data_IF_066489016632
#
_entry.id   IF_066489016632
#
_cell.length_a   1.000
_cell.length_b   1.000
_cell.length_c   1.000
_cell.angle_alpha   90.00
_cell.angle_beta   90.00
_cell.angle_gamma   90.00
#
_symmetry.space_group_name_H-M   'P 1'
#
loop_
_entity.id
_entity.type
_entity.pdbx_description
1 polymer ?
#
# COMPACT_ATOMS: atom_id res chain seq x y z
N UNK A 1 -20.72 -64.89 -8.98
CA UNK A 1 -19.88 -63.77 -7.58
C UNK A 1 -18.99 -62.92 -8.37
N UNK A 2 -19.89 -61.44 -8.61
CA UNK A 2 -19.28 -60.84 -9.76
C UNK A 2 -17.92 -60.58 -9.87
N UNK A 3 -17.07 -60.55 -10.78
CA UNK A 3 -15.26 -59.46 -10.72
C UNK A 3 -15.86 -58.26 -11.15
N UNK A 4 -16.90 -57.61 -10.55
CA UNK A 4 -16.97 -55.90 -11.25
C UNK A 4 -17.06 -55.25 -10.15
N UNK A 5 -16.48 -55.75 -8.62
CA UNK A 5 -16.54 -54.35 -7.46
C UNK A 5 -15.05 -53.90 -7.21
N UNK A 6 -14.15 -54.20 -7.58
CA UNK A 6 -13.07 -53.21 -7.20
C UNK A 6 -12.11 -51.83 -7.83
N UNK A 7 -13.29 -51.09 -8.14
CA UNK A 7 -13.10 -50.45 -8.89
C UNK A 7 -13.37 -48.53 -8.28
N UNK A 8 -13.42 -48.40 -7.17
CA UNK A 8 -14.42 -47.00 -6.55
C UNK A 8 -13.74 -46.89 -5.06
N UNK A 9 -11.98 -46.79 -5.25
CA UNK A 9 -11.65 -45.85 -4.03
C UNK A 9 -10.61 -45.26 -4.16
N UNK A 10 -10.34 -44.44 -5.68
CA UNK A 10 -9.85 -43.38 -5.75
C UNK A 10 -10.00 -41.85 -4.85
N UNK A 11 -9.43 -41.67 -3.97
CA UNK A 11 -9.64 -40.50 -2.94
C UNK A 11 -9.43 -39.51 -4.29
N UNK A 12 -11.03 -38.38 -3.96
CA UNK A 12 -11.33 -37.56 -5.13
C UNK A 12 -10.32 -36.30 -4.25
N UNK A 13 -9.92 -35.62 -5.53
CA UNK A 13 -8.58 -34.73 -5.53
C UNK A 13 -8.96 -33.72 -4.52
N UNK A 14 -8.30 -33.54 -3.09
CA UNK A 14 -8.49 -32.63 -2.51
C UNK A 14 -8.89 -30.98 -3.54
N UNK A 15 -10.19 -30.86 -3.89
CA UNK A 15 -10.45 -29.09 -4.36
C UNK A 15 -9.97 -28.17 -3.38
N UNK A 16 -9.00 -27.68 -3.77
CA UNK A 16 -8.35 -26.50 -2.92
C UNK A 16 -9.15 -25.25 -2.92
N UNK A 17 -9.55 -24.83 -1.76
CA UNK A 17 -10.40 -23.64 -1.38
C UNK A 17 -10.49 -22.82 -2.84
N UNK A 18 -11.44 -22.12 -3.29
CA UNK A 18 -11.98 -21.04 -4.34
C UNK A 18 -11.26 -19.97 -4.80
N UNK A 19 -10.49 -18.95 -3.03
CA UNK A 19 -9.79 -18.15 -3.06
C UNK A 19 -8.22 -18.78 -3.23
N UNK A 20 -8.20 -19.82 -2.74
CA UNK A 20 -7.23 -20.31 -2.93
C UNK A 20 -6.52 -20.68 -4.46
N UNK A 21 -7.21 -21.28 -4.95
CA UNK A 21 -6.94 -21.31 -6.92
C UNK A 21 -6.82 -19.17 -7.26
N UNK A 22 -7.35 -19.01 -6.89
CA UNK A 22 -7.52 -17.59 -7.63
C UNK A 22 -6.71 -17.11 -7.14
N UNK A 23 -6.04 -16.61 -6.29
CA UNK A 23 -4.59 -16.32 -5.48
C UNK A 23 -3.11 -17.03 -5.87
N UNK A 24 -3.04 -18.58 -6.11
CA UNK A 24 -2.50 -19.36 -6.79
C UNK A 24 -2.27 -18.64 -8.30
N UNK A 25 -3.20 -18.93 -9.33
CA UNK A 25 -3.37 -18.43 -10.78
C UNK A 25 -2.67 -16.41 -10.66
N UNK A 26 -3.00 -15.74 -9.72
CA UNK A 26 -2.42 -14.30 -9.91
C UNK A 26 -1.08 -14.29 -9.79
N UNK A 27 -1.02 -15.15 -8.77
CA UNK A 27 0.48 -15.28 -8.20
C UNK A 27 1.26 -15.73 -9.51
N UNK A 28 0.88 -16.96 -10.09
CA UNK A 28 1.75 -17.52 -11.41
C UNK A 28 1.77 -15.94 -12.63
N UNK A 29 0.59 -15.59 -12.40
CA UNK A 29 0.31 -14.28 -13.35
C UNK A 29 1.34 -13.79 -13.46
N UNK A 30 2.12 -13.19 -11.95
CA UNK A 30 2.41 -11.98 -11.41
C UNK A 30 4.26 -12.57 -11.71
N UNK A 31 4.46 -13.54 -11.57
CA UNK A 31 5.67 -14.57 -11.89
C UNK A 31 6.35 -14.18 -12.94
N UNK A 32 5.02 -14.26 -14.15
CA UNK A 32 5.58 -14.23 -15.79
C UNK A 32 5.35 -13.05 -16.24
N UNK A 33 5.20 -12.37 -15.58
CA UNK A 33 5.11 -10.71 -16.00
C UNK A 33 6.62 -10.01 -15.56
N UNK A 34 7.85 -9.79 -16.12
CA UNK A 34 9.42 -9.49 -15.61
C UNK A 34 9.07 -7.93 -15.07
N UNK A 35 7.66 -7.42 -15.57
CA UNK A 35 7.70 -5.82 -14.51
C UNK A 35 7.20 -6.02 -12.89
N UNK A 36 6.33 -6.91 -12.72
CA UNK A 36 5.27 -7.63 -11.78
C UNK A 36 6.44 -8.06 -10.72
N UNK A 37 6.98 -9.27 -11.49
CA UNK A 37 8.09 -9.93 -11.19
C UNK A 37 9.37 -8.97 -10.19
N UNK A 38 9.34 -7.84 -10.86
CA UNK A 38 10.55 -6.70 -10.06
C UNK A 38 9.85 -6.85 -9.20
N UNK A 39 8.49 -5.63 -8.91
CA UNK A 39 8.13 -5.56 -7.40
C UNK A 39 7.67 -6.44 -6.94
N UNK A 40 7.56 -7.94 -7.36
CA UNK A 40 7.02 -9.33 -6.28
C UNK A 40 8.33 -9.36 -5.36
N UNK A 41 9.49 -8.99 -5.69
CA UNK A 41 11.14 -8.93 -5.62
C UNK A 41 11.26 -8.43 -4.54
N UNK A 42 11.24 -6.68 -5.18
CA UNK A 42 11.64 -5.68 -4.06
C UNK A 42 10.65 -5.89 -2.66
N UNK A 43 9.36 -5.97 -2.87
CA UNK A 43 8.63 -5.76 -1.51
C UNK A 43 8.82 -7.09 -1.02
N UNK A 44 9.02 -8.40 -1.59
CA UNK A 44 9.31 -9.72 -0.95
C UNK A 44 10.54 -9.50 -0.02
N UNK A 45 11.83 -8.39 -0.53
CA UNK A 45 12.97 -7.68 0.46
C UNK A 45 12.65 -7.12 1.52
N UNK A 46 11.53 -6.34 0.87
CA UNK A 46 11.45 -4.98 2.21
C UNK A 46 10.72 -5.82 3.10
N UNK A 47 9.46 -6.75 2.96
CA UNK A 47 9.21 -7.24 3.64
C UNK A 47 10.27 -8.47 4.96
N UNK A 48 11.03 -9.03 4.19
CA UNK A 48 12.40 -9.98 4.38
C UNK A 48 13.12 -8.79 5.54
N UNK A 49 13.50 -7.51 5.18
CA UNK A 49 13.92 -6.63 5.89
C UNK A 49 13.69 -6.23 7.31
N UNK A 50 12.29 -5.62 7.06
CA UNK A 50 11.23 -5.12 8.19
C UNK A 50 10.99 -6.49 9.15
N UNK A 51 10.80 -7.60 8.77
CA UNK A 51 10.72 -9.01 10.05
C UNK A 51 11.86 -9.08 10.38
N UNK A 52 12.98 -9.30 10.06
CA UNK A 52 14.36 -10.06 9.98
C UNK A 52 15.09 -8.51 10.86
N UNK A 53 14.67 -7.35 10.56
CA UNK A 53 15.40 -6.05 11.08
C UNK A 53 16.08 -6.46 12.09
N UNK A 54 16.07 -7.03 13.33
CA UNK A 54 17.16 -6.82 14.47
C UNK A 54 18.22 -8.26 14.02
N UNK A 55 17.75 -9.17 12.86
CA UNK A 55 19.05 -10.07 12.73
C UNK A 55 19.50 -9.28 11.40
N UNK A 56 19.27 -8.61 10.47
CA UNK A 56 19.61 -8.23 9.26
C UNK A 56 20.88 -6.76 9.80
N UNK A 57 19.90 -6.21 10.80
CA UNK A 57 20.55 -4.51 11.09
C UNK A 57 22.23 -5.00 11.63
N UNK A 58 23.20 -4.53 10.72
CA UNK A 58 24.44 -5.07 11.57
C UNK A 58 25.24 -4.09 12.31
N UNK A 59 24.13 -3.29 13.36
CA UNK A 59 24.52 -2.41 13.69
C UNK A 59 23.25 -1.61 14.93
N UNK A 60 23.46 -1.17 16.26
CA UNK A 60 22.07 -0.32 16.72
C UNK A 60 21.83 0.43 15.51
N UNK A 61 20.61 0.72 14.78
CA UNK A 61 20.45 2.23 14.26
C UNK A 61 20.40 3.51 15.14
N UNK A 62 20.29 3.54 16.41
CA UNK A 62 20.53 4.45 17.00
C UNK A 62 21.19 4.75 17.93
N UNK A 63 22.32 4.06 18.48
CA UNK A 63 23.67 4.21 18.59
C UNK A 63 24.31 5.33 17.67
N UNK A 64 24.52 6.38 18.55
CA UNK A 64 25.73 7.69 18.20
C UNK A 64 27.07 7.26 18.59
N UNK A 65 28.03 7.91 17.49
CA UNK A 65 29.55 7.55 17.90
C UNK A 65 29.89 9.15 17.07
N UNK A 66 30.06 9.73 17.48
CA UNK A 66 30.52 11.12 17.50
C UNK A 66 32.33 10.90 16.80
N UNK A 67 33.01 9.94 16.99
CA UNK A 67 34.07 9.41 16.20
C UNK A 67 34.32 9.06 14.95
N UNK A 68 32.88 8.34 14.32
CA UNK A 68 32.79 7.17 13.04
C UNK A 68 31.84 8.53 12.71
N UNK A 69 31.52 9.85 12.57
CA UNK A 69 30.55 10.81 11.74
C UNK A 69 31.18 11.15 10.57
N UNK A 70 30.33 10.79 9.74
CA UNK A 70 30.40 10.58 8.09
C UNK A 70 31.58 10.12 7.14
N UNK A 71 31.38 8.72 7.32
CA UNK A 71 32.67 7.65 7.03
C UNK A 71 31.85 7.08 5.94
N UNK A 72 32.57 7.55 5.06
CA UNK A 72 31.89 6.83 3.64
C UNK A 72 32.09 5.27 3.48
N UNK A 73 31.02 4.50 3.05
CA UNK A 73 30.75 3.30 2.66
C UNK A 73 32.08 2.28 2.74
N UNK A 74 31.75 1.58 4.06
CA UNK A 74 33.10 0.65 4.23
C UNK A 74 32.75 -0.64 4.49
N UNK A 75 33.58 -1.74 4.58
CA UNK A 75 33.44 -3.19 5.75
C UNK A 75 32.85 -3.12 6.48
N UNK A 76 33.14 -2.06 7.65
CA UNK A 76 32.64 -2.06 8.53
C UNK A 76 31.25 -1.24 8.28
N UNK A 77 31.32 -0.16 7.43
CA UNK A 77 29.66 0.47 7.87
C UNK A 77 29.18 -0.08 6.13
N UNK A 78 28.33 -0.89 5.86
CA UNK A 78 28.23 -0.76 4.24
C UNK A 78 27.80 0.28 3.53
N UNK A 79 26.77 0.98 4.03
CA UNK A 79 26.56 2.13 3.14
C UNK A 79 27.22 3.92 4.18
N UNK A 80 28.13 3.82 4.39
CA UNK A 80 28.48 4.76 5.44
C UNK A 80 27.90 5.10 6.89
N UNK A 81 28.53 6.24 7.52
CA UNK A 81 27.56 6.57 8.37
C UNK A 81 27.01 8.16 8.03
N UNK A 82 26.19 8.59 9.62
CA UNK A 82 25.53 10.07 9.16
C UNK A 82 26.20 10.75 10.17
N UNK A 83 25.67 11.78 10.25
CA UNK A 83 26.33 13.38 10.90
C UNK A 83 26.34 13.05 12.58
N UNK A 84 25.86 11.97 13.19
CA UNK A 84 26.12 11.32 14.35
C UNK A 84 26.83 9.99 14.35
N UNK A 85 27.43 9.74 13.41
CA UNK A 85 28.55 8.51 13.32
C UNK A 85 27.32 6.85 13.09
N UNK A 86 25.89 7.51 13.12
CA UNK A 86 25.35 6.27 13.07
C UNK A 86 25.00 5.47 11.88
N UNK A 87 24.79 4.24 11.73
CA UNK A 87 24.98 3.18 10.49
C UNK A 87 24.06 3.46 9.72
N UNK A 88 24.24 4.25 8.61
CA UNK A 88 23.24 3.92 7.26
C UNK A 88 22.20 2.91 7.10
N UNK A 89 23.29 1.87 6.90
CA UNK A 89 22.58 0.20 6.45
C UNK A 89 21.84 0.05 7.49
N UNK A 90 21.84 0.06 8.93
CA UNK A 90 21.16 -0.40 9.90
C UNK A 90 19.84 0.33 10.12
N UNK A 91 20.28 1.82 9.90
CA UNK A 91 18.93 2.31 9.59
C UNK A 91 18.28 2.44 8.34
N UNK A 92 18.30 1.94 7.35
CA UNK A 92 17.53 1.91 6.00
C UNK A 92 17.19 0.81 6.23
N UNK A 93 17.45 -0.48 6.71
CA UNK A 93 16.84 -1.77 7.64
C UNK A 93 15.47 -1.64 8.61
N UNK A 94 15.98 -1.02 9.45
CA UNK A 94 15.01 -0.39 10.44
C UNK A 94 14.07 0.33 9.89
N UNK A 95 14.34 1.41 8.88
CA UNK A 95 13.31 2.37 8.06
C UNK A 95 11.99 1.31 7.44
N UNK A 96 12.69 0.26 6.83
CA UNK A 96 11.84 -0.12 5.97
C UNK A 96 10.61 -0.99 6.54
N UNK A 97 10.68 -1.05 8.50
CA UNK A 97 9.24 -1.44 9.11
C UNK A 97 8.74 0.00 9.24
N UNK A 98 9.30 1.14 9.33
CA UNK A 98 8.26 2.32 9.51
C UNK A 98 7.86 2.60 8.32
N UNK A 99 8.45 2.56 6.85
CA UNK A 99 7.30 2.03 5.64
C UNK A 99 6.58 1.23 5.80
N UNK A 100 7.01 0.12 5.90
CA UNK A 100 5.81 -0.66 6.06
C UNK A 100 4.55 -0.35 7.06
N UNK A 101 4.79 -0.10 8.62
CA UNK A 101 3.62 0.39 9.19
C UNK A 101 3.06 1.91 8.47
N UNK A 102 3.75 2.75 7.55
CA UNK A 102 3.12 3.54 7.50
C UNK A 102 1.71 3.26 6.35
N UNK A 103 2.19 2.14 5.11
CA UNK A 103 1.47 1.66 4.20
C UNK A 103 0.33 0.83 5.08
N UNK A 104 0.64 0.08 5.95
CA UNK A 104 -0.13 -0.62 6.42
C UNK A 104 -1.41 0.45 7.24
N UNK A 105 -1.30 1.19 7.68
CA UNK A 105 -2.19 2.26 8.87
C UNK A 105 -2.93 2.76 7.54
N UNK A 106 -1.99 3.18 6.88
CA UNK A 106 -2.55 4.13 5.48
C UNK A 106 -4.01 3.40 5.01
N UNK A 107 -3.93 2.11 4.86
CA UNK A 107 -4.66 1.37 3.90
C UNK A 107 -5.59 0.60 4.55
N UNK A 108 -5.62 0.20 5.73
CA UNK A 108 -6.52 -0.27 6.64
C UNK A 108 -7.71 1.11 6.77
N UNK A 109 -7.36 2.25 6.68
CA UNK A 109 -8.06 3.41 6.86
C UNK A 109 -8.65 3.76 5.76
N UNK A 110 -7.76 3.95 4.19
CA UNK A 110 -7.82 4.66 3.31
C UNK A 110 -8.94 3.53 2.39
N UNK A 111 -8.75 2.62 2.79
CA UNK A 111 -9.88 1.31 1.63
C UNK A 111 -10.82 1.34 2.44
N UNK A 112 -11.54 1.17 3.95
CA UNK A 112 -12.95 1.18 4.44
C UNK A 112 -13.30 2.38 4.20
N UNK A 113 -13.04 3.25 4.12
CA UNK A 113 -13.19 4.98 4.10
C UNK A 113 -13.78 5.56 2.80
N UNK A 114 -12.92 5.08 2.01
CA UNK A 114 -12.91 5.02 0.55
C UNK A 114 -13.98 4.02 -0.21
N UNK A 115 -14.50 2.97 0.24
CA UNK A 115 -15.57 1.94 -0.17
C UNK A 115 -16.61 2.12 0.32
N UNK A 116 -16.80 2.57 1.69
CA UNK A 116 -18.29 2.93 2.91
C UNK A 116 -18.67 4.15 1.51
N UNK A 117 -17.54 5.45 1.70
CA UNK A 117 -18.39 6.75 0.81
C UNK A 117 -19.07 6.44 -0.21
N UNK A 118 -18.23 5.62 -1.47
CA UNK A 118 -18.25 5.41 -2.81
C UNK A 118 -19.45 4.52 -2.75
N UNK A 119 -19.91 2.94 -2.30
CA UNK A 119 -20.92 2.40 -1.96
C UNK A 119 -22.29 3.09 -1.90
N UNK A 120 -22.34 3.98 -0.79
CA UNK A 120 -23.10 4.65 0.02
C UNK A 120 -23.54 5.82 -1.22
N UNK A 121 -22.50 6.62 -1.61
CA UNK A 121 -23.15 7.17 -2.59
C UNK A 121 -23.28 6.92 -3.54
N UNK A 122 -23.26 5.72 -4.37
CA UNK A 122 -23.55 4.86 -5.81
C UNK A 122 -25.18 4.16 -5.42
N UNK A 123 -24.86 3.81 -4.39
CA UNK A 123 -26.15 2.92 -3.97
C UNK A 123 -27.38 4.09 -4.08
N UNK A 124 -27.55 4.93 -2.93
CA UNK A 124 -28.53 5.69 -2.74
C UNK A 124 -28.94 6.67 -4.14
N UNK A 125 -27.66 7.31 -4.54
CA UNK A 125 -28.26 8.23 -5.64
C UNK A 125 -28.53 9.89 -5.15
N UNK A 126 -28.61 10.33 -6.38
CA UNK A 126 -29.71 11.74 -5.74
C UNK A 126 -28.76 12.66 -5.03
N UNK A 127 -29.74 13.13 -4.20
CA UNK A 127 -28.82 13.96 -3.21
C UNK A 127 -27.79 13.51 -2.17
N UNK A 128 -27.91 11.93 -1.88
CA UNK A 128 -26.84 11.61 -0.78
C UNK A 128 -25.43 10.95 -1.90
N UNK A 129 -25.61 10.83 -2.91
CA UNK A 129 -24.86 11.04 -3.99
C UNK A 129 -24.06 12.36 -4.07
N UNK A 130 -24.98 13.45 -4.58
CA UNK A 130 -24.52 14.80 -4.77
C UNK A 130 -24.05 15.44 -3.75
N UNK A 131 -23.88 15.07 -2.09
CA UNK A 131 -23.37 15.78 -1.38
C UNK A 131 -21.92 14.60 -0.51
N UNK A 132 -21.77 13.34 -1.07
CA UNK A 132 -20.85 12.91 -1.25
C UNK A 132 -19.58 13.02 -1.58
N UNK A 133 -20.02 13.51 -2.94
CA UNK A 133 -19.24 13.81 -3.74
C UNK A 133 -19.21 14.96 -3.84
N UNK A 134 -19.56 15.77 -3.83
CA UNK A 134 -18.72 17.60 -3.40
C UNK A 134 -18.21 17.56 -1.74
N UNK A 135 -18.18 16.66 -1.20
CA UNK A 135 -16.66 16.13 0.00
C UNK A 135 -16.15 15.75 -0.63
N UNK A 136 -15.98 14.37 -1.27
CA UNK A 136 -14.94 13.87 -1.98
C UNK A 136 -14.39 14.86 -3.17
N UNK A 137 -14.82 15.95 -3.31
CA UNK A 137 -14.58 16.68 -4.76
C UNK A 137 -13.50 18.23 -4.03
N UNK A 138 -14.03 18.19 -2.90
CA UNK A 138 -13.53 19.32 -2.11
C UNK A 138 -11.96 19.01 -2.04
N UNK A 139 -11.88 17.30 -1.35
CA UNK A 139 -10.58 17.35 -1.11
C UNK A 139 -9.65 17.02 -2.40
N UNK A 140 -10.58 16.05 -3.66
CA UNK A 140 -9.68 16.22 -4.82
C UNK A 140 -9.26 17.64 -5.56
N UNK A 141 -9.81 18.99 -5.19
CA UNK A 141 -9.15 20.13 -5.71
C UNK A 141 -7.91 20.67 -4.70
N UNK A 142 -7.28 20.32 -4.06
CA UNK A 142 -6.02 20.51 -3.03
C UNK A 142 -5.40 19.19 -3.56
N UNK A 143 -3.86 19.53 -4.11
CA UNK A 143 -2.97 18.24 -3.68
C UNK A 143 -2.74 17.80 -2.77
N UNK A 144 -2.78 16.81 -2.59
CA UNK A 144 -2.82 15.84 -1.28
C UNK A 144 -1.60 16.04 -0.75
N UNK A 145 -0.09 16.26 -1.25
CA UNK A 145 0.29 16.48 -0.39
C UNK A 145 0.48 17.86 0.58
N UNK A 146 -0.27 19.13 -0.45
CA UNK A 146 -0.48 20.53 0.28
C UNK A 146 -1.34 20.01 1.18
N UNK A 147 -2.42 19.55 0.98
CA UNK A 147 -3.32 19.04 2.32
C UNK A 147 -3.42 18.20 3.33
N UNK A 148 -1.93 16.85 3.11
CA UNK A 148 -1.48 16.78 4.37
C UNK A 148 -0.45 17.45 5.43
N UNK A 149 -0.32 18.48 4.41
CA UNK A 149 1.15 19.30 5.09
C UNK A 149 0.04 19.95 6.39
N UNK A 150 -1.03 20.68 5.32
CA UNK A 150 -2.16 21.79 6.18
C UNK A 150 -2.57 21.10 7.57
N UNK A 151 -3.24 19.47 7.65
CA UNK A 151 -3.29 19.02 8.45
C UNK A 151 -2.56 17.95 9.79
N UNK A 152 -1.36 18.20 9.19
CA UNK A 152 0.07 18.04 10.00
C UNK A 152 0.86 19.16 10.70
N UNK A 153 0.63 20.36 9.96
CA UNK A 153 0.50 21.71 10.66
C UNK A 153 -0.27 21.90 11.89
N UNK A 154 -1.56 21.53 11.79
CA UNK A 154 -2.84 21.74 12.78
C UNK A 154 -2.14 20.59 13.81
N UNK A 155 -1.90 19.60 13.30
CA UNK A 155 -1.81 18.05 14.38
C UNK A 155 -0.42 18.33 15.23
N UNK A 156 0.24 19.20 14.89
CA UNK A 156 1.91 18.96 15.28
C UNK A 156 2.83 17.61 14.60
N UNK A 157 3.94 18.40 14.78
CA UNK A 157 5.03 17.22 13.56
C UNK A 157 5.19 15.55 14.51
N UNK A 158 4.47 14.72 14.12
CA UNK A 158 4.55 13.38 14.29
C UNK A 158 4.31 11.94 13.47
N UNK A 159 5.23 10.95 13.83
CA UNK A 159 4.86 9.75 12.52
C UNK A 159 3.42 9.55 12.83
N UNK A 160 2.65 9.18 13.55
CA UNK A 160 1.21 9.08 13.22
C UNK A 160 0.26 10.40 13.19
N UNK A 161 0.73 11.69 13.70
CA UNK A 161 -0.33 12.59 12.66
C UNK A 161 0.13 13.10 11.39
N UNK A 162 1.09 12.55 10.51
CA UNK A 162 1.69 11.85 9.32
C UNK A 162 0.69 11.07 8.50
N UNK A 163 0.45 10.07 9.08
CA UNK A 163 -0.27 8.83 9.32
C UNK A 163 -1.97 9.19 8.78
N UNK A 164 -2.26 9.90 10.01
CA UNK A 164 -3.82 10.53 9.88
C UNK A 164 -4.28 11.14 9.08
N UNK A 165 -2.91 12.72 8.75
CA UNK A 165 -3.04 13.45 7.60
C UNK A 165 -3.06 13.09 6.45
N UNK A 166 -2.10 11.43 5.64
CA UNK A 166 -2.20 10.92 4.23
C UNK A 166 -3.77 10.16 4.35
N UNK A 167 -4.36 9.83 5.64
CA UNK A 167 -5.15 8.67 5.55
C UNK A 167 -6.87 9.48 4.93
N UNK A 168 -6.37 11.34 5.41
CA UNK A 168 -7.54 11.94 5.54
C UNK A 168 -8.22 12.34 3.91
N UNK A 169 -6.55 12.71 3.43
CA UNK A 169 -6.63 12.89 1.71
C UNK A 169 -6.14 11.75 1.18
N UNK A 170 -6.29 10.60 1.32
CA UNK A 170 -5.84 9.46 0.09
C UNK A 170 -7.01 8.48 0.01
N UNK A 171 -8.29 8.70 0.79
CA UNK A 171 -9.36 7.81 0.76
C UNK A 171 -10.38 8.07 -0.91
N UNK A 172 -10.40 9.69 -1.10
CA UNK A 172 -11.39 10.08 -2.29
C UNK A 172 -11.11 9.61 -3.91
N UNK A 173 -10.24 9.23 -4.39
CA UNK A 173 -9.94 8.42 -5.29
C UNK A 173 -10.56 6.75 -5.38
N UNK A 174 -10.26 6.44 -3.99
CA UNK A 174 -11.04 5.20 -3.84
C UNK A 174 -12.68 5.64 -3.96
N UNK A 175 -13.00 6.05 -3.26
CA UNK A 175 -14.63 6.61 -2.92
C UNK A 175 -15.30 6.72 -4.42
N UNK A 176 -14.53 7.72 -5.54
CA UNK A 176 -14.97 7.51 -6.69
C UNK A 176 -15.17 6.41 -7.57
N UNK A 177 -13.71 5.88 -7.21
CA UNK A 177 -13.81 4.32 -8.33
C UNK A 177 -15.30 3.51 -7.55
N UNK A 178 -15.39 3.50 -6.46
CA UNK A 178 -16.56 2.26 -5.42
C UNK A 178 -17.76 2.85 -6.09
N UNK A 179 -17.74 4.06 -6.11
CA UNK A 179 -19.20 4.69 -6.78
C UNK A 179 -19.70 4.27 -7.98
N UNK A 180 -18.57 4.62 -8.84
CA UNK A 180 -18.78 3.90 -10.21
C UNK A 180 -19.53 2.93 -10.41
N UNK A 181 -18.13 2.16 -9.87
CA UNK A 181 -18.95 0.35 -10.21
C UNK A 181 -19.85 0.05 -9.53
N UNK A 182 -20.44 0.58 -7.84
CA UNK A 182 -21.70 0.54 -7.63
C UNK A 182 -22.70 0.94 -8.26
N UNK A 183 -22.71 2.25 -8.88
CA UNK A 183 -23.86 2.38 -9.69
C UNK A 183 -23.82 1.40 -11.10
N UNK A 184 -23.06 0.66 -11.76
CA UNK A 184 -23.17 -0.61 -12.37
C UNK A 184 -24.15 -1.63 -11.92
N UNK A 185 -23.58 -2.23 -10.38
CA UNK A 185 -23.75 -3.12 -9.75
C UNK A 185 -25.51 -3.22 -9.33
N UNK A 186 -25.52 -1.96 -8.96
CA UNK A 186 -26.96 -1.44 -8.77
C UNK A 186 -28.34 -1.44 -9.70
N UNK A 187 -27.50 -1.69 -11.17
CA UNK A 187 -28.51 -1.86 -11.78
C UNK A 187 -28.49 -3.67 -12.52
N UNK A 188 -28.26 -4.26 -11.69
CA UNK A 188 -27.89 -5.84 -12.19
C UNK A 188 -29.27 -6.44 -11.59
N UNK A 189 -29.99 -7.45 -12.43
CA UNK A 189 -31.23 -8.16 -12.07
C UNK A 189 -31.36 -8.85 -11.14
N UNK A 190 -29.90 -9.67 -10.25
CA UNK A 190 -29.54 -9.99 -9.44
C UNK A 190 -29.82 -9.54 -7.92
N UNK A 191 -29.83 -7.83 -8.34
CA UNK A 191 -30.10 -6.96 -7.17
C UNK A 191 -31.41 -7.02 -6.92
N UNK A 192 -32.01 -6.60 -8.33
CA UNK A 192 -33.37 -6.26 -8.45
C UNK A 192 -34.18 -7.34 -7.74
N UNK A 193 -33.86 -8.89 -7.88
CA UNK A 193 -34.42 -9.79 -7.67
C UNK A 193 -33.88 -9.78 -5.66
N UNK A 194 -33.12 -9.28 -5.61
CA UNK A 194 -32.43 -9.56 -3.93
C UNK A 194 -33.70 -8.22 -2.50
N UNK A 195 -33.84 -7.19 -4.14
CA UNK A 195 -34.94 -6.21 -3.04
C UNK A 195 -36.22 -6.65 -3.27
N UNK A 196 -36.72 -7.26 -4.32
CA UNK A 196 -37.92 -8.07 -4.45
C UNK A 196 -38.23 -9.04 -3.03
N UNK A 197 -37.01 -9.90 -2.92
CA UNK A 197 -37.16 -11.01 -2.14
C UNK A 197 -36.97 -10.25 -0.46
N UNK A 198 -37.35 -8.83 -0.94
CA UNK A 198 -37.18 -8.05 1.03
C UNK A 198 -35.68 -7.79 1.67
N UNK A 199 -35.00 -7.80 0.85
CA UNK A 199 -33.81 -7.99 1.24
C UNK A 199 -32.89 -5.92 1.53
N UNK A 200 -32.97 -5.87 2.55
CA UNK A 200 -32.51 -4.04 3.47
C UNK A 200 -31.33 -3.82 2.38
N UNK A 201 -31.53 -2.32 1.95
CA UNK A 201 -30.28 -1.56 1.60
C UNK A 201 -28.63 -1.97 1.91
N UNK A 202 -28.47 -2.03 3.22
CA UNK A 202 -27.85 -2.04 4.37
C UNK A 202 -27.49 -4.23 3.95
N UNK A 203 -28.04 -4.63 4.00
CA UNK A 203 -27.85 -6.33 3.22
C UNK A 203 -27.28 -6.17 2.10
N UNK A 204 -27.89 -5.29 1.41
CA UNK A 204 -26.94 -5.53 -0.48
C UNK A 204 -26.15 -4.79 -0.36
N UNK A 205 -25.76 -3.81 0.44
CA UNK A 205 -24.44 -2.91 -0.10
C UNK A 205 -23.59 -4.45 0.43
N UNK A 206 -23.62 -4.33 1.82
CA UNK A 206 -22.59 -5.35 2.00
C UNK A 206 -22.14 -6.23 1.98
N UNK A 207 -23.14 -7.06 1.30
CA UNK A 207 -23.47 -8.45 1.36
C UNK A 207 -22.86 -8.74 -0.05
N UNK A 208 -23.64 -7.88 -1.01
CA UNK A 208 -23.45 -8.30 -2.35
C UNK A 208 -22.57 -7.20 -3.01
N UNK A 209 -22.98 -5.74 -2.93
CA UNK A 209 -22.60 -4.70 -3.57
C UNK A 209 -20.39 -4.76 -3.49
N UNK A 210 -20.37 -4.72 -2.13
CA UNK A 210 -18.88 -4.21 -1.19
C UNK A 210 -18.32 -5.79 -1.49
N UNK A 211 -18.54 -6.78 -1.37
CA UNK A 211 -17.63 -7.65 -1.84
C UNK A 211 -17.20 -7.63 -3.64
N UNK A 212 -18.04 -7.14 -4.39
CA UNK A 212 -17.90 -7.26 -5.36
C UNK A 212 -16.91 -6.11 -5.92
N UNK A 213 -16.79 -4.55 -5.34
CA UNK A 213 -16.01 -3.54 -5.38
C UNK A 213 -14.61 -3.93 -4.97
N UNK A 214 -14.45 -5.02 -4.15
CA UNK A 214 -13.47 -5.44 -3.36
C UNK A 214 -12.10 -5.14 -4.60
N UNK A 215 -12.50 -6.17 -5.36
CA UNK A 215 -10.84 -6.52 -6.09
C UNK A 215 -10.43 -5.27 -6.69
N UNK A 216 -11.16 -4.30 -7.14
CA UNK A 216 -10.29 -3.17 -7.87
C UNK A 216 -10.53 -2.39 -7.09
N UNK A 217 -10.80 -2.24 -5.75
CA UNK A 217 -10.73 -1.29 -4.33
C UNK A 217 -9.11 -2.16 -4.58
N UNK A 218 -9.09 -3.12 -4.15
CA UNK A 218 -7.51 -3.50 -3.74
C UNK A 218 -6.81 -3.10 -4.88
N UNK A 219 -6.45 -3.56 -6.30
CA UNK A 219 -5.63 -3.09 -6.96
C UNK A 219 -5.70 -1.80 -7.07
N UNK A 220 -6.57 -0.84 -6.87
CA UNK A 220 -6.05 0.60 -6.38
C UNK A 220 -5.87 1.09 -5.52
N UNK A 221 -5.91 1.07 -4.05
CA UNK A 221 -5.07 1.01 -2.97
C UNK A 221 -3.78 0.80 -3.74
N UNK A 222 -3.29 -0.34 -3.72
CA UNK A 222 -1.84 -1.13 -4.52
C UNK A 222 -1.05 -0.06 -5.49
N UNK A 223 -1.97 0.84 -6.01
CA UNK A 223 -1.63 1.80 -7.05
C UNK A 223 -1.19 3.13 -6.38
N UNK A 224 -2.19 3.40 -5.28
CA UNK A 224 -1.86 4.44 -4.36
C UNK A 224 -0.54 4.28 -3.42
N UNK A 225 -0.41 3.45 -3.35
CA UNK A 225 0.61 2.88 -2.11
C UNK A 225 2.25 4.14 -2.85
N UNK A 226 2.77 3.82 -3.94
CA UNK A 226 3.77 4.59 -4.44
C UNK A 226 3.39 6.24 -3.59
N UNK A 227 2.27 7.07 -3.92
CA UNK A 227 1.49 8.23 -3.77
C UNK A 227 1.81 8.14 -2.20
N UNK A 228 1.49 7.77 -1.68
CA UNK A 228 1.28 7.56 0.49
C UNK A 228 2.91 7.46 0.73
N UNK A 229 4.00 6.60 0.37
CA UNK A 229 5.20 6.73 0.60
C UNK A 229 5.86 7.99 -0.04
N UNK A 230 5.57 8.64 -1.19
CA UNK A 230 6.59 9.30 -1.56
C UNK A 230 5.59 10.62 -0.58
N UNK A 231 4.22 10.94 -0.41
CA UNK A 231 3.65 12.03 0.67
C UNK A 231 4.41 11.66 1.88
N UNK A 232 4.73 10.70 2.99
CA UNK A 232 4.93 10.29 4.34
C UNK A 232 6.64 10.62 3.55
N UNK A 233 6.99 10.46 2.79
CA UNK A 233 8.70 10.56 2.73
C UNK A 233 8.95 12.58 2.25
N UNK A 234 7.93 12.68 1.84
CA UNK A 234 8.15 14.24 1.64
C UNK A 234 7.39 15.43 3.21
N UNK A 235 6.94 14.45 3.79
CA UNK A 235 6.31 15.10 5.03
C UNK A 235 7.57 14.75 6.21
N UNK A 236 8.38 14.02 6.11
CA UNK A 236 9.56 13.59 6.90
C UNK A 236 10.59 14.45 6.45
N UNK A 237 10.97 14.77 5.19
CA UNK A 237 11.43 15.55 4.46
C UNK A 237 11.47 17.26 4.78
N UNK A 238 10.36 17.56 5.12
CA UNK A 238 9.70 18.77 5.81
C UNK A 238 9.55 18.89 6.79
N UNK A 239 10.19 17.55 7.79
CA UNK A 239 10.46 17.64 9.43
C UNK A 239 8.76 17.77 10.06
N UNK A 240 8.01 17.48 9.38
CA UNK A 240 7.07 17.20 10.02
C UNK A 240 6.37 15.21 9.73
N UNK A 241 6.80 14.75 9.89
CA UNK A 241 6.96 13.47 9.78
C UNK A 241 7.85 12.65 10.87
N UNK A 242 8.36 11.51 11.18
CA UNK A 242 8.61 11.08 11.90
C UNK A 242 9.97 11.91 12.58
N UNK A 243 10.18 11.91 13.80
CA UNK A 243 11.05 12.97 14.78
C UNK A 243 12.16 11.68 15.22
N UNK A 244 13.35 12.36 15.24
CA UNK A 244 14.69 11.56 15.82
C UNK A 244 14.72 11.53 17.39
N UNK A 245 14.86 10.19 17.15
CA UNK A 245 15.38 9.51 16.62
C UNK A 245 15.44 8.23 15.23
N UNK A 246 14.08 8.13 15.45
CA UNK A 246 13.35 7.31 14.44
C UNK A 246 14.11 7.42 12.65
N UNK A 247 14.45 6.13 11.94
CA UNK A 247 15.06 6.24 11.05
C UNK A 247 13.79 6.16 9.94
N UNK A 248 13.15 7.13 9.66
CA UNK A 248 12.45 7.35 8.67
C UNK A 248 12.86 7.83 7.28
N UNK A 249 12.79 7.26 6.42
CA UNK A 249 13.68 7.08 4.95
C UNK A 249 13.95 9.05 4.13
N UNK A 250 12.45 9.42 4.65
CA UNK A 250 12.35 11.24 4.05
C UNK A 250 12.94 11.91 4.99
N UNK A 251 12.86 11.93 6.31
CA UNK A 251 13.94 12.84 7.44
C UNK A 251 15.38 12.18 7.21
N UNK A 252 15.74 11.06 6.92
CA UNK A 252 16.93 10.30 6.87
C UNK A 252 17.70 11.35 5.61
N UNK A 253 16.95 11.81 4.57
CA UNK A 253 17.43 12.41 2.95
C UNK A 253 17.31 13.98 3.62
N UNK A 254 16.55 14.36 4.59
CA UNK A 254 16.51 15.38 5.21
C UNK A 254 17.62 16.09 6.25
N UNK A 255 18.47 15.31 6.68
CA UNK A 255 19.21 15.27 7.93
C UNK A 255 20.78 15.07 6.64
N UNK A 256 20.76 14.34 5.59
CA UNK A 256 21.39 13.94 4.73
C UNK A 256 21.67 15.37 3.82
N UNK A 257 20.93 15.95 3.52
CA UNK A 257 20.77 17.40 2.19
C UNK A 257 22.08 18.12 2.56
N UNK A 258 22.34 18.62 3.95
CA UNK A 258 23.32 19.41 4.47
C UNK A 258 24.67 18.59 4.00
N UNK A 259 24.72 17.64 3.69
CA UNK A 259 26.59 17.20 3.36
C UNK A 259 26.23 16.55 2.13
N UNK A 260 25.17 16.82 1.25
CA UNK A 260 25.04 15.73 -0.14
C UNK A 260 26.51 15.98 -1.02
N UNK A 261 27.37 16.88 -0.59
CA UNK A 261 28.03 17.59 -1.27
C UNK A 261 29.37 16.53 -1.13
N UNK A 262 29.90 16.23 0.44
CA UNK A 262 31.18 15.85 0.86
C UNK A 262 30.40 14.35 0.95
N UNK A 263 29.14 14.11 0.98
CA UNK A 263 28.56 12.52 1.74
C UNK A 263 27.05 12.45 0.89
N UNK A 264 27.62 12.09 -0.19
CA UNK A 264 26.17 12.01 -1.26
C UNK A 264 25.58 10.58 -0.49
N UNK A 265 26.39 9.80 0.10
CA UNK A 265 25.61 8.14 0.42
C UNK A 265 24.85 8.54 1.75
N UNK A 266 24.93 9.82 2.38
CA UNK A 266 23.19 9.91 3.49
C UNK A 266 21.94 10.39 2.29
N UNK A 267 21.69 10.78 1.12
CA UNK A 267 20.79 11.33 0.51
C UNK A 267 20.53 9.76 -0.40
N UNK A 268 21.46 9.46 -0.98
CA UNK A 268 21.52 8.28 -2.58
C UNK A 268 20.87 7.02 -1.79
N UNK A 269 21.15 6.70 -0.53
CA UNK A 269 20.65 5.44 -0.45
C UNK A 269 19.36 5.36 -0.12
N UNK A 270 18.86 6.32 0.86
CA UNK A 270 17.30 6.69 1.43
C UNK A 270 16.73 7.20 0.08
N UNK A 271 17.00 7.56 -0.65
CA UNK A 271 16.22 7.74 -1.97
C UNK A 271 16.42 6.69 -2.98
N UNK A 272 17.20 5.93 -3.28
CA UNK A 272 16.82 4.56 -3.64
C UNK A 272 15.87 3.67 -3.01
N UNK A 273 15.86 3.78 -1.77
CA UNK A 273 14.93 2.88 -1.08
C UNK A 273 13.60 3.23 -1.18
N UNK A 274 13.53 4.27 -1.09
CA UNK A 274 12.05 5.23 -1.68
C UNK A 274 11.67 5.34 -3.11
N UNK A 275 12.39 5.09 -4.44
CA UNK A 275 12.24 4.96 -5.26
C UNK A 275 11.87 3.46 -5.55
N UNK A 276 12.91 2.63 -5.11
CA UNK A 276 12.30 0.89 -5.62
C UNK A 276 11.75 0.51 -5.31
N UNK A 277 11.30 1.13 -3.95
CA UNK A 277 9.37 0.41 -3.09
C UNK A 277 8.17 1.08 -3.60
N UNK A 278 8.67 2.28 -4.28
CA UNK A 278 7.40 3.03 -4.57
C UNK A 278 7.72 2.47 -6.18
N UNK A 279 8.29 2.33 -6.76
CA UNK A 279 8.02 1.39 -8.07
C UNK A 279 7.82 0.79 -8.24
N UNK A 280 8.20 -0.58 -6.65
CA UNK A 280 7.27 -1.94 -6.52
C UNK A 280 5.71 -1.81 -6.90
N UNK A 281 5.35 -1.32 -6.00
CA UNK A 281 4.30 -1.16 -5.94
C UNK A 281 3.32 -0.88 -6.62
N UNK A 282 3.65 0.39 -7.68
CA UNK A 282 3.06 0.33 -8.92
C UNK A 282 3.28 -0.67 -10.04
N UNK A 283 4.38 -1.16 -10.19
CA UNK A 283 4.52 -2.15 -10.80
C UNK A 283 3.78 -4.24 -10.42
N UNK A 284 3.81 -3.87 -8.86
CA UNK A 284 2.55 -5.19 -8.73
C UNK A 284 1.23 -4.76 -8.80
N UNK A 285 0.60 -3.36 -8.63
CA UNK A 285 -0.66 -3.29 -8.68
C UNK A 285 -1.14 -3.32 -10.15
N UNK A 286 -0.55 -2.73 -11.40
CA UNK A 286 -0.24 -2.97 -12.80
C UNK A 286 -0.61 -4.44 -12.83
N UNK A 287 0.41 -5.22 -12.47
CA UNK A 287 0.42 -6.73 -12.90
C UNK A 287 -1.21 -7.53 -12.28
N UNK A 288 -1.08 -7.22 -11.03
CA UNK A 288 -2.44 -7.44 -10.47
C UNK A 288 -3.58 -7.30 -11.28
N UNK A 289 -3.20 -5.36 -11.78
CA UNK A 289 -4.83 -4.93 -12.47
C UNK A 289 -4.94 -6.03 -13.59
N UNK A 290 -3.74 -6.14 -14.49
CA UNK A 290 -3.94 -7.30 -15.41
C UNK A 290 -4.21 -8.35 -15.39
N UNK A 291 -3.66 -8.91 -14.22
CA UNK A 291 -4.24 -10.79 -13.95
C UNK A 291 -5.87 -10.94 -13.53
N UNK A 292 -5.94 -8.98 -13.34
CA UNK A 292 -7.60 -9.29 -13.01
C UNK A 292 -8.66 -9.00 -14.13
N UNK A 293 -8.48 -8.66 -14.96
CA UNK A 293 -9.04 -8.43 -16.28
C UNK A 293 -9.15 -9.42 -17.25
N UNK A 294 -10.77 -9.62 -17.17
CA UNK A 294 -11.17 -10.67 -17.77
C UNK A 294 -10.90 -11.26 -18.84
N UNK A 295 -10.21 -10.08 -19.96
CA UNK A 295 -10.19 -10.04 -21.21
C UNK A 295 -8.89 -11.30 -21.68
N UNK A 296 -7.53 -11.29 -20.41
CA UNK A 296 -6.24 -11.99 -20.40
C UNK A 296 -6.70 -13.68 -20.03
N UNK A 297 -7.79 -13.86 -19.30
CA UNK A 297 -8.45 -15.02 -19.18
C UNK A 297 -8.53 -15.84 -19.83
N UNK A 298 -9.20 -15.56 -21.08
CA UNK A 298 -9.67 -16.22 -22.08
C UNK A 298 -8.75 -16.30 -23.17
N UNK A 299 -7.15 -15.72 -22.85
CA UNK A 299 -6.15 -15.97 -23.92
C UNK A 299 -5.32 -17.29 -23.51
N UNK A 300 -5.29 -17.83 -22.79
CA UNK A 300 -4.76 -18.84 -22.25
C UNK A 300 -5.16 -20.31 -22.04
#
# INVERSE_FOLDING_TARGET
MSMTDRLSSAPAPRRLPHGLIVARNILLFLMRAPTSLFGLIVLGLLITLAVFAPLIATHDPYVQNLQNTLQPPSAAHLFGTDELGRDIFSRLVAGSRITLSIIFLVTIVVGPLGLFFGTVAGYYGGKVDTVLMRITDIFLSFPSLILSLAFVAALGPSLNNAIIAISLTAWPPIARLARAETMTFRQADYIAAAKLQGASSARIIWRSIVPMCLPSVLIRLTLNMATVILTAAGLGFLGLGAQPPLPEWGAMIATGRRYMIDSWWLVTFPGLAILCVSLAFNLLGDGLRDALDPKQMNRG
#
